data_IF_859839101180
#
_entry.id   IF_859839101180
#
_cell.length_a   1.000
_cell.length_b   1.000
_cell.length_c   1.000
_cell.angle_alpha   90.00
_cell.angle_beta   90.00
_cell.angle_gamma   90.00
#
_symmetry.space_group_name_H-M   'P 1'
#
loop_
_entity.id
_entity.type
_entity.pdbx_description
1 polymer ?
#
# COMPACT_ATOMS: atom_id res chain seq x y z
N UNK A 1 -71.42 -20.61 -20.28
CA UNK A 1 -71.31 -21.32 -21.33
C UNK A 1 -70.39 -21.24 -22.50
N UNK A 2 -69.43 -22.70 -22.50
CA UNK A 2 -68.79 -23.26 -23.53
C UNK A 2 -69.71 -23.30 -24.83
N UNK A 3 -68.50 -23.16 -26.35
CA UNK A 3 -68.65 -24.13 -27.13
C UNK A 3 -67.48 -23.16 -28.17
N UNK A 4 -66.51 -24.95 -28.08
CA UNK A 4 -65.70 -24.99 -29.34
C UNK A 4 -66.29 -24.91 -30.87
N UNK A 5 -65.64 -24.43 -32.09
CA UNK A 5 -65.12 -25.13 -33.09
C UNK A 5 -64.96 -24.26 -33.92
N UNK A 6 -64.06 -24.18 -34.91
CA UNK A 6 -63.23 -24.97 -35.97
C UNK A 6 -62.22 -24.18 -36.71
N UNK A 7 -61.34 -25.47 -36.94
CA UNK A 7 -59.88 -25.43 -37.97
C UNK A 7 -60.36 -24.64 -39.04
N UNK A 8 -59.39 -24.01 -39.37
CA UNK A 8 -58.89 -24.18 -40.84
C UNK A 8 -57.58 -23.44 -41.06
N UNK A 9 -56.59 -24.53 -41.70
CA UNK A 9 -55.28 -24.01 -42.08
C UNK A 9 -55.24 -23.27 -43.35
N UNK A 10 -54.53 -22.32 -43.33
CA UNK A 10 -54.12 -22.15 -44.51
C UNK A 10 -52.59 -21.62 -44.84
N UNK A 11 -51.58 -22.53 -45.42
CA UNK A 11 -50.07 -22.21 -45.93
C UNK A 11 -49.91 -21.53 -47.20
N UNK A 12 -49.87 -20.50 -47.47
CA UNK A 12 -49.15 -20.30 -48.94
C UNK A 12 -47.77 -19.70 -48.61
N UNK A 13 -46.91 -21.02 -49.37
CA UNK A 13 -45.64 -20.67 -49.65
C UNK A 13 -45.21 -19.91 -50.39
N UNK A 14 -44.13 -18.98 -50.13
CA UNK A 14 -42.74 -18.73 -50.89
C UNK A 14 -43.19 -19.08 -53.22
N UNK A 15 -42.09 -17.67 -53.09
CA UNK A 15 -42.10 -17.28 -53.88
C UNK A 15 -40.64 -16.68 -54.29
N UNK A 16 -40.05 -16.96 -54.74
CA UNK A 16 -38.57 -15.98 -54.97
C UNK A 16 -39.14 -15.35 -56.71
N UNK A 17 -38.69 -14.15 -56.16
CA UNK A 17 -38.29 -13.21 -57.34
C UNK A 17 -37.40 -12.40 -57.69
N UNK A 18 -36.51 -13.15 -58.32
CA UNK A 18 -34.90 -12.44 -58.64
C UNK A 18 -34.99 -11.68 -59.65
N UNK A 19 -34.90 -10.31 -59.79
CA UNK A 19 -34.96 -9.51 -60.81
C UNK A 19 -33.15 -8.81 -60.58
N UNK A 20 -32.42 -9.28 -61.17
CA UNK A 20 -31.43 -8.54 -61.79
C UNK A 20 -31.44 -7.59 -62.62
N UNK A 21 -30.96 -6.06 -62.66
CA UNK A 21 -30.28 -5.06 -63.06
C UNK A 21 -29.60 -3.91 -62.98
N UNK A 22 -28.56 -3.93 -63.21
CA UNK A 22 -27.79 -2.55 -63.32
C UNK A 22 -28.48 -1.22 -63.68
N UNK A 23 -27.64 -0.21 -63.27
CA UNK A 23 -26.40 0.76 -63.19
C UNK A 23 -26.53 1.64 -62.43
N UNK A 24 -26.03 2.78 -61.53
CA UNK A 24 -25.15 3.29 -62.05
C UNK A 24 -24.67 4.38 -60.88
N UNK A 25 -23.18 5.28 -60.92
CA UNK A 25 -22.27 4.93 -59.68
C UNK A 25 -22.51 6.40 -58.84
N UNK A 26 -21.55 5.95 -57.66
CA UNK A 26 -21.04 7.19 -57.60
C UNK A 26 -21.17 8.12 -55.76
N UNK A 27 -20.12 8.26 -55.22
CA UNK A 27 -20.32 8.79 -53.98
C UNK A 27 -20.81 7.63 -52.52
N UNK A 28 -20.08 7.26 -51.80
CA UNK A 28 -19.17 7.57 -50.89
C UNK A 28 -18.39 6.52 -50.53
N UNK A 29 -17.17 6.04 -50.76
CA UNK A 29 -16.24 5.20 -50.90
C UNK A 29 -15.16 5.87 -49.33
N UNK A 30 -16.26 6.75 -48.81
CA UNK A 30 -15.16 7.54 -47.97
C UNK A 30 -15.86 7.13 -46.01
N UNK A 31 -16.56 6.43 -46.25
CA UNK A 31 -17.14 6.00 -44.88
C UNK A 31 -17.02 5.11 -43.98
N UNK A 32 -16.71 4.33 -44.54
CA UNK A 32 -15.96 2.84 -43.79
C UNK A 32 -14.49 2.83 -43.87
N UNK A 33 -13.82 3.25 -44.68
CA UNK A 33 -12.57 3.38 -44.58
C UNK A 33 -12.27 4.26 -43.23
N UNK A 34 -12.58 5.55 -43.23
CA UNK A 34 -12.57 6.68 -42.60
C UNK A 34 -12.75 6.69 -40.91
N UNK A 35 -13.71 5.11 -40.68
CA UNK A 35 -14.62 4.62 -39.99
C UNK A 35 -13.63 3.53 -39.47
N UNK A 36 -12.97 2.91 -39.82
CA UNK A 36 -12.25 2.19 -39.26
C UNK A 36 -10.60 2.87 -39.23
N UNK A 37 -10.26 3.99 -39.64
CA UNK A 37 -9.15 4.26 -39.32
C UNK A 37 -9.68 5.15 -37.78
N UNK A 38 -10.76 5.38 -37.23
CA UNK A 38 -11.10 6.70 -36.62
C UNK A 38 -11.26 5.28 -35.28
N UNK A 39 -11.99 4.31 -35.41
CA UNK A 39 -11.76 3.14 -34.79
C UNK A 39 -10.43 3.05 -34.15
N UNK A 40 -9.92 2.77 -35.31
CA UNK A 40 -8.22 2.41 -34.76
C UNK A 40 -7.31 3.36 -33.92
N UNK A 41 -7.21 4.63 -34.44
CA UNK A 41 -6.70 5.75 -33.41
C UNK A 41 -7.41 5.70 -32.13
N UNK A 42 -8.58 5.26 -32.20
CA UNK A 42 -9.53 5.92 -30.97
C UNK A 42 -8.85 4.65 -30.27
N UNK A 43 -8.75 3.47 -30.16
CA UNK A 43 -8.04 2.16 -30.39
C UNK A 43 -7.06 2.57 -29.23
N UNK A 44 -6.06 2.76 -30.49
CA UNK A 44 -4.58 3.43 -29.93
C UNK A 44 -4.55 4.45 -28.86
N UNK A 45 -5.32 5.30 -29.09
CA UNK A 45 -5.42 6.28 -27.91
C UNK A 45 -6.17 6.27 -26.80
N UNK A 46 -7.16 4.92 -26.31
CA UNK A 46 -7.20 4.33 -25.47
C UNK A 46 -5.76 3.02 -24.71
N UNK A 47 -4.75 2.53 -25.50
CA UNK A 47 -3.69 1.54 -25.24
C UNK A 47 -2.99 2.67 -25.01
N UNK A 48 -2.50 3.73 -24.95
CA UNK A 48 -1.41 4.60 -24.45
C UNK A 48 -1.97 5.29 -23.36
N UNK A 49 -3.21 5.28 -22.85
CA UNK A 49 -3.95 5.86 -21.49
C UNK A 49 -3.58 4.43 -20.69
N UNK A 50 -2.61 3.88 -20.60
CA UNK A 50 -2.17 2.87 -19.81
C UNK A 50 -2.15 3.60 -17.60
N UNK A 51 -3.15 2.95 -16.95
CA UNK A 51 -2.54 3.97 -15.96
C UNK A 51 -1.77 3.72 -15.23
N UNK A 52 -0.22 4.45 -14.88
CA UNK A 52 0.71 4.67 -14.57
C UNK A 52 1.03 3.19 -13.39
N UNK A 53 0.68 2.27 -13.53
CA UNK A 53 0.81 1.21 -12.25
C UNK A 53 1.80 1.63 -11.13
N UNK A 54 1.07 1.79 -10.06
CA UNK A 54 1.72 2.50 -9.14
C UNK A 54 2.49 0.60 -8.34
N UNK A 55 4.14 1.01 -8.55
CA UNK A 55 4.97 0.31 -8.38
C UNK A 55 5.01 -0.13 -7.24
N UNK A 56 4.12 -1.28 -6.75
CA UNK A 56 3.63 -2.41 -5.44
C UNK A 56 5.25 -2.69 -4.56
N UNK A 57 5.22 -1.71 -3.60
CA UNK A 57 6.41 -1.39 -2.57
C UNK A 57 6.93 -3.27 -2.00
N UNK A 58 8.32 -3.74 -2.89
CA UNK A 58 9.00 -4.43 -2.59
C UNK A 58 9.48 -4.72 -1.09
N UNK A 59 8.86 -6.05 -0.21
CA UNK A 59 9.48 -6.52 1.23
C UNK A 59 10.22 -6.74 0.92
N UNK A 60 11.51 -6.35 1.79
CA UNK A 60 13.16 -7.06 1.83
C UNK A 60 13.03 -8.24 3.35
N UNK A 61 12.37 -7.00 3.80
CA UNK A 61 12.06 -8.06 5.40
C UNK A 61 11.20 -7.69 5.77
N UNK A 62 10.67 -8.93 6.48
CA UNK A 62 9.67 -8.73 7.34
C UNK A 62 9.09 -9.73 8.46
N UNK A 63 9.72 -9.84 9.69
CA UNK A 63 9.70 -10.52 10.76
C UNK A 63 8.87 -10.08 12.08
N UNK A 64 8.23 -11.15 12.43
CA UNK A 64 7.73 -11.09 13.92
C UNK A 64 7.96 -11.61 14.76
N UNK A 65 8.76 -11.74 15.86
CA UNK A 65 9.34 -12.33 16.77
C UNK A 65 8.16 -12.13 18.22
N UNK A 66 8.10 -12.89 18.52
CA UNK A 66 7.55 -13.50 20.29
C UNK A 66 8.71 -13.42 20.51
N UNK A 67 8.99 -12.52 21.82
CA UNK A 67 9.99 -12.64 22.94
C UNK A 67 9.33 -12.84 24.59
N UNK A 68 10.00 -12.63 25.11
CA UNK A 68 9.62 -12.23 26.90
C UNK A 68 9.54 -11.50 27.43
N UNK A 69 9.29 -10.41 26.73
CA UNK A 69 9.06 -8.85 27.23
C UNK A 69 7.62 -8.50 26.46
N UNK A 70 7.59 -9.02 25.12
CA UNK A 70 6.74 -9.06 24.26
C UNK A 70 6.59 -9.09 22.82
N UNK A 71 5.68 -8.73 21.76
CA UNK A 71 6.04 -9.05 20.42
C UNK A 71 6.36 -7.97 19.43
N UNK A 72 7.38 -8.61 18.88
CA UNK A 72 8.43 -7.17 18.23
C UNK A 72 8.36 -7.67 16.95
N UNK A 73 8.46 -6.29 16.30
CA UNK A 73 8.24 -6.45 14.81
C UNK A 73 9.38 -5.83 14.22
N UNK A 74 9.86 -6.48 13.23
CA UNK A 74 11.29 -5.99 12.02
C UNK A 74 10.76 -5.98 10.74
N UNK A 75 10.62 -4.96 10.14
CA UNK A 75 10.06 -4.61 8.74
C UNK A 75 11.24 -4.05 7.99
N UNK A 76 11.57 -3.99 6.67
CA UNK A 76 11.88 -3.46 6.05
C UNK A 76 11.67 -3.02 4.36
N UNK A 77 11.23 -2.22 4.08
CA UNK A 77 10.42 -2.08 2.54
C UNK A 77 11.46 -1.40 1.79
N UNK A 78 11.38 -1.84 0.73
CA UNK A 78 12.13 -1.10 -0.59
C UNK A 78 10.84 -0.29 -1.80
N UNK A 79 10.45 0.79 -1.35
CA UNK A 79 9.42 0.91 -2.34
C UNK A 79 10.10 2.54 -2.71
N UNK A 80 9.80 2.93 -3.71
CA UNK A 80 10.32 4.58 -4.39
C UNK A 80 8.80 5.81 -4.57
N UNK A 81 9.83 6.78 -3.91
CA UNK A 81 8.43 7.52 -3.42
C UNK A 81 8.31 8.50 -4.89
N UNK A 82 6.91 8.17 -4.96
CA UNK A 82 6.20 8.82 -6.38
C UNK A 82 7.19 10.79 -6.45
N UNK A 83 7.40 11.02 -8.03
CA UNK A 83 7.89 12.76 -7.91
C UNK A 83 7.27 13.65 -7.46
N UNK A 84 5.96 13.70 -7.87
CA UNK A 84 4.90 14.67 -6.55
C UNK A 84 5.35 14.65 -5.14
N UNK A 85 5.68 13.76 -4.68
CA UNK A 85 5.83 13.66 -2.86
C UNK A 85 7.41 14.16 -3.00
N UNK A 86 8.30 13.60 -3.69
CA UNK A 86 9.44 14.32 -3.81
C UNK A 86 9.85 15.69 -4.39
N UNK A 87 9.26 16.04 -5.16
CA UNK A 87 9.20 17.57 -5.52
C UNK A 87 8.60 18.31 -4.45
N UNK A 88 7.47 17.71 -3.92
CA UNK A 88 6.83 18.85 -2.40
C UNK A 88 7.99 19.00 -1.11
N UNK A 89 9.03 17.76 -1.09
CA UNK A 89 10.07 17.83 -0.45
C UNK A 89 11.33 18.68 -0.71
N UNK A 90 11.61 18.88 -1.95
CA UNK A 90 12.41 19.25 -2.58
C UNK A 90 11.85 21.45 -2.56
N UNK A 91 10.42 21.70 -2.27
CA UNK A 91 9.85 22.89 -2.35
C UNK A 91 9.79 23.05 -0.38
N UNK A 92 10.34 21.94 0.30
CA UNK A 92 10.76 22.17 1.69
C UNK A 92 9.30 22.26 2.74
N UNK A 93 8.38 21.73 2.05
CA UNK A 93 7.14 21.11 3.04
C UNK A 93 7.95 19.48 3.70
N UNK A 94 7.63 19.55 4.78
CA UNK A 94 7.25 18.89 5.94
C UNK A 94 6.46 17.61 5.83
N UNK A 95 7.02 16.43 4.88
CA UNK A 95 6.02 15.31 5.25
C UNK A 95 6.08 14.36 6.09
N UNK A 96 5.03 13.81 6.37
CA UNK A 96 4.72 12.76 7.89
C UNK A 96 4.40 11.57 7.42
N UNK A 97 5.35 10.25 7.68
CA UNK A 97 4.92 8.63 7.42
C UNK A 97 4.63 8.29 8.58
N UNK A 98 4.03 7.23 8.55
CA UNK A 98 3.27 6.53 9.54
C UNK A 98 3.75 4.96 9.65
N UNK A 99 4.05 4.60 10.56
CA UNK A 99 3.96 3.54 10.60
C UNK A 99 2.68 2.66 11.54
N UNK A 100 1.51 1.98 11.74
CA UNK A 100 0.71 1.80 12.40
C UNK A 100 0.93 -0.12 12.29
N UNK A 101 1.13 -0.54 13.21
CA UNK A 101 0.45 -2.06 14.14
C UNK A 101 -0.83 -1.99 14.59
N UNK A 102 -1.33 -2.31 14.28
CA UNK A 102 -2.89 -3.33 14.79
C UNK A 102 -3.14 -4.75 15.00
N UNK A 103 -2.71 -5.13 16.38
CA UNK A 103 -2.86 -6.46 17.14
C UNK A 103 -3.93 -6.85 17.10
N UNK A 104 -4.96 -7.81 16.51
CA UNK A 104 -6.10 -8.41 16.86
C UNK A 104 -5.74 -9.80 17.22
N UNK A 105 -7.01 -9.87 18.40
CA UNK A 105 -7.39 -11.37 18.02
C UNK A 105 -8.45 -12.26 17.67
N UNK A 106 -7.93 -13.49 17.37
CA UNK A 106 -9.23 -13.82 16.26
C UNK A 106 -9.86 -14.81 17.29
N UNK A 107 -11.39 -14.32 16.97
CA UNK A 107 -12.38 -15.05 17.82
C UNK A 107 -13.61 -16.07 16.78
N UNK A 108 -13.49 -16.94 16.78
CA UNK A 108 -14.06 -18.45 16.23
C UNK A 108 -15.61 -18.25 15.87
N UNK A 109 -16.51 -16.98 16.76
CA UNK A 109 -18.05 -16.96 16.15
C UNK A 109 -18.45 -15.63 16.37
N UNK A 110 -17.04 -14.86 15.94
CA UNK A 110 -17.54 -13.30 16.24
C UNK A 110 -16.49 -12.19 15.60
N UNK A 111 -16.59 -10.87 15.27
CA UNK A 111 -15.69 -10.17 14.55
C UNK A 111 -14.38 -10.42 15.52
N UNK A 112 -13.15 -10.46 14.90
CA UNK A 112 -11.76 -10.03 15.56
C UNK A 112 -11.61 -9.03 16.98
N UNK A 113 -11.22 -8.79 18.05
CA UNK A 113 -11.22 -8.03 18.86
C UNK A 113 -9.86 -7.43 18.92
N UNK A 114 -9.81 -6.32 18.66
CA UNK A 114 -8.59 -5.69 18.44
C UNK A 114 -7.73 -5.60 20.34
N UNK A 115 -6.84 -5.83 20.23
CA UNK A 115 -6.16 -5.61 21.28
C UNK A 115 -4.88 -4.46 21.73
N UNK A 116 -4.77 -4.04 21.13
CA UNK A 116 -3.36 -2.43 20.62
C UNK A 116 -3.53 -2.41 19.15
N UNK A 117 -2.97 -0.92 19.64
CA UNK A 117 -2.81 -0.27 18.36
C UNK A 117 -1.39 0.62 18.50
N UNK A 118 -0.31 0.89 17.88
CA UNK A 118 0.42 1.41 17.67
C UNK A 118 1.21 2.17 17.12
N UNK A 119 1.48 3.40 16.96
CA UNK A 119 2.03 4.30 15.85
C UNK A 119 3.19 4.76 16.25
N UNK A 120 3.99 4.88 14.81
CA UNK A 120 4.94 5.46 15.17
C UNK A 120 5.66 7.24 13.66
N UNK A 121 5.57 7.55 14.16
CA UNK A 121 5.40 8.81 13.03
C UNK A 121 6.72 9.84 12.87
N UNK A 122 7.34 9.68 11.93
CA UNK A 122 8.33 10.03 11.45
C UNK A 122 8.01 11.41 10.55
N UNK A 123 8.98 12.43 10.69
CA UNK A 123 8.74 13.57 9.82
C UNK A 123 9.48 13.51 8.91
N UNK A 124 9.66 13.70 7.46
CA UNK A 124 10.92 13.93 6.57
C UNK A 124 10.74 15.63 5.98
N UNK A 125 11.80 16.15 5.74
CA UNK A 125 11.99 17.59 5.20
C UNK A 125 13.41 17.52 4.84
N UNK A 126 13.26 18.51 3.76
CA UNK A 126 14.48 18.87 2.82
C UNK A 126 14.81 20.53 3.34
N UNK A 127 16.35 20.66 3.75
CA UNK A 127 17.14 22.09 3.92
C UNK A 127 17.53 22.51 3.02
N UNK A 128 16.86 23.19 2.19
CA UNK A 128 17.31 23.67 0.77
C UNK A 128 18.78 24.78 0.96
N UNK A 129 19.44 25.23 2.36
CA UNK A 129 20.52 26.05 2.43
C UNK A 129 21.59 25.13 2.83
N UNK A 130 21.34 24.10 3.63
CA UNK A 130 22.10 23.13 3.81
C UNK A 130 22.48 22.12 2.61
N UNK A 131 21.40 21.44 1.96
CA UNK A 131 20.78 20.70 1.18
C UNK A 131 20.92 19.42 1.99
N UNK A 132 20.29 19.09 2.80
CA UNK A 132 20.49 17.90 3.62
C UNK A 132 18.45 17.99 4.05
N UNK A 133 18.68 16.20 4.18
CA UNK A 133 17.60 15.83 4.42
C UNK A 133 17.09 15.24 6.05
N UNK A 134 16.43 15.98 6.20
CA UNK A 134 16.11 15.74 7.77
C UNK A 134 15.05 14.77 7.99
N UNK A 135 15.57 14.03 9.18
CA UNK A 135 13.89 12.50 9.23
C UNK A 135 14.20 12.96 11.23
N UNK A 136 12.61 13.47 11.56
CA UNK A 136 12.80 13.70 12.65
C UNK A 136 11.62 12.01 13.24
N UNK A 137 12.40 11.10 13.92
CA UNK A 137 11.47 10.08 14.54
C UNK A 137 11.21 10.12 15.62
N UNK A 138 9.76 9.70 16.30
CA UNK A 138 9.47 10.00 17.42
C UNK A 138 9.94 9.25 18.46
N UNK A 139 10.14 9.36 19.35
CA UNK A 139 10.81 8.36 20.68
C UNK A 139 9.41 8.19 21.66
N UNK A 140 9.12 6.79 21.03
CA UNK A 140 8.10 6.31 22.12
C UNK A 140 6.85 6.83 22.02
N UNK A 141 5.70 6.24 21.99
CA UNK A 141 4.32 6.30 21.97
C UNK A 141 4.16 7.29 23.17
N UNK A 142 4.09 8.75 23.20
CA UNK A 142 4.06 9.44 24.39
C UNK A 142 2.21 9.83 24.45
N UNK A 143 2.13 9.32 25.44
CA UNK A 143 0.38 9.45 26.00
C UNK A 143 -0.71 10.29 25.45
N UNK A 144 0.37 11.89 25.70
CA UNK A 144 -0.37 13.28 25.51
C UNK A 144 -0.03 13.87 24.24
N UNK A 145 0.42 13.20 22.78
CA UNK A 145 0.00 13.27 21.24
C UNK A 145 1.08 14.21 20.62
N UNK A 146 2.01 14.42 21.55
CA UNK A 146 3.27 15.40 21.02
C UNK A 146 4.79 14.59 21.79
N UNK A 147 4.72 13.48 20.78
CA UNK A 147 5.62 12.68 20.08
C UNK A 147 6.99 13.44 19.98
N UNK A 148 6.81 14.11 19.18
CA UNK A 148 7.68 14.38 18.12
C UNK A 148 8.53 15.87 19.21
N UNK A 149 8.50 15.67 20.03
CA UNK A 149 8.72 16.89 21.38
C UNK A 149 10.50 16.32 21.31
N UNK A 150 10.39 15.06 21.61
CA UNK A 150 11.72 14.05 21.84
C UNK A 150 12.38 13.27 20.75
N UNK A 151 11.96 13.75 19.55
CA UNK A 151 12.36 13.38 18.67
C UNK A 151 13.44 12.66 18.60
N UNK A 152 14.12 12.15 17.89
CA UNK A 152 15.59 11.25 17.51
C UNK A 152 15.69 11.97 15.73
N UNK A 153 16.84 13.28 15.57
CA UNK A 153 16.79 14.01 14.31
C UNK A 153 18.00 13.12 13.76
N UNK A 154 17.92 12.43 12.46
CA UNK A 154 18.90 12.13 11.36
C UNK A 154 18.86 12.88 10.47
N UNK A 155 20.02 13.29 9.92
CA UNK A 155 20.26 13.78 8.72
C UNK A 155 20.90 13.18 7.72
N UNK A 156 20.63 13.35 6.39
CA UNK A 156 21.01 12.26 4.88
C UNK A 156 21.43 13.19 4.02
N UNK A 157 22.55 13.06 3.47
CA UNK A 157 23.18 13.76 1.90
C UNK A 157 21.87 13.47 1.11
N UNK A 158 21.22 12.39 0.88
CA UNK A 158 20.76 11.62 -0.18
C UNK A 158 19.20 11.46 -0.19
N UNK A 159 18.25 11.57 -0.81
CA UNK A 159 16.68 10.98 -0.76
C UNK A 159 16.75 9.58 -0.75
N UNK A 160 17.81 8.82 -1.27
CA UNK A 160 17.71 7.55 -1.22
C UNK A 160 18.13 7.17 0.50
N UNK A 161 19.19 7.59 0.79
CA UNK A 161 19.48 6.96 2.13
C UNK A 161 18.52 7.16 3.03
N UNK A 162 17.67 8.95 3.23
CA UNK A 162 16.25 9.33 3.82
C UNK A 162 15.06 8.04 3.85
N UNK A 163 14.95 7.45 2.42
CA UNK A 163 13.76 7.00 1.88
C UNK A 163 14.16 5.38 2.81
N UNK A 164 15.46 4.95 2.48
CA UNK A 164 15.92 4.03 3.54
C UNK A 164 15.91 3.69 4.70
N UNK A 165 16.12 4.67 5.45
CA UNK A 165 15.92 5.19 7.28
C UNK A 165 14.08 5.13 7.67
N UNK A 166 13.13 5.84 6.42
CA UNK A 166 11.92 5.78 6.57
C UNK A 166 11.43 4.04 6.62
N UNK A 167 11.48 3.72 5.54
CA UNK A 167 10.67 2.58 5.18
C UNK A 167 11.87 1.37 6.27
N UNK A 168 12.50 1.56 7.28
CA UNK A 168 12.71 0.74 8.16
C UNK A 168 12.72 0.58 9.51
N UNK A 169 12.49 -0.44 9.55
CA UNK A 169 11.37 -0.77 11.31
C UNK A 169 12.54 -1.50 11.60
N UNK A 170 13.09 -1.82 12.90
CA UNK A 170 14.09 -2.12 13.90
C UNK A 170 13.61 -2.78 15.06
N UNK A 171 13.03 -3.86 15.96
CA UNK A 171 12.91 -4.34 16.87
C UNK A 171 11.89 -3.29 17.37
N UNK A 172 10.61 -2.79 16.42
CA UNK A 172 9.79 -2.03 17.15
C UNK A 172 8.99 -3.04 17.83
N UNK A 173 8.42 -2.61 18.99
CA UNK A 173 7.61 -3.63 20.35
C UNK A 173 6.06 -3.05 19.77
N UNK A 174 5.29 -4.14 19.35
CA UNK A 174 3.88 -3.79 19.44
C UNK A 174 2.67 -3.92 20.48
N UNK A 175 3.24 -5.28 21.32
CA UNK A 175 2.64 -5.59 22.31
C UNK A 175 3.50 -6.01 23.52
N UNK A 176 2.98 -5.80 24.91
CA UNK A 176 3.69 -6.32 25.44
C UNK A 176 3.30 -7.70 25.97
N UNK A 177 4.09 -8.77 26.55
CA UNK A 177 3.83 -9.97 26.89
C UNK A 177 2.67 -10.40 27.75
N UNK A 178 2.20 -9.32 28.67
CA UNK A 178 1.03 -9.64 29.36
C UNK A 178 -0.21 -9.61 28.46
N UNK A 179 -0.19 -9.05 27.37
CA UNK A 179 -1.17 -8.72 26.57
C UNK A 179 -1.53 -9.59 25.51
N UNK A 180 -0.58 -10.41 25.21
CA UNK A 180 -0.53 -11.53 24.26
C UNK A 180 -1.19 -13.20 25.33
N UNK A 181 -2.55 -13.57 24.98
CA UNK A 181 -2.79 -14.68 25.76
C UNK A 181 -1.72 -16.42 24.86
N UNK A 182 -1.15 -16.78 25.44
CA UNK A 182 -0.28 -17.89 24.73
C UNK A 182 -1.16 -19.11 23.44
N UNK A 183 -2.47 -18.89 23.95
CA UNK A 183 -3.45 -20.08 23.31
C UNK A 183 -4.20 -19.50 22.30
N UNK A 184 -4.16 -18.32 22.17
CA UNK A 184 -5.13 -17.73 21.07
C UNK A 184 -4.10 -17.04 19.74
N UNK A 185 -5.18 -17.03 18.80
CA UNK A 185 -4.42 -16.72 17.48
C UNK A 185 -4.54 -15.31 17.72
N UNK A 186 -3.44 -14.78 17.08
CA UNK A 186 -3.32 -13.37 17.20
C UNK A 186 -2.86 -13.14 15.59
N UNK A 187 -3.58 -11.98 15.19
CA UNK A 187 -2.94 -11.23 13.91
C UNK A 187 -2.49 -10.05 14.09
N UNK A 188 -1.50 -9.30 13.06
CA UNK A 188 -0.83 -7.98 13.04
C UNK A 188 -1.41 -7.42 11.86
N UNK A 189 -1.87 -6.18 12.04
CA UNK A 189 -1.88 -5.82 10.43
C UNK A 189 -0.86 -4.49 10.35
N UNK A 190 -0.49 -4.53 9.65
CA UNK A 190 0.60 -3.63 9.34
C UNK A 190 0.66 -2.72 8.39
N UNK A 191 0.35 -1.06 8.68
CA UNK A 191 0.02 -0.85 7.67
C UNK A 191 1.43 0.97 7.98
N UNK A 192 1.73 1.27 6.22
CA UNK A 192 2.86 2.35 6.57
C UNK A 192 1.93 2.70 5.58
N UNK A 193 1.85 4.52 5.72
CA UNK A 193 1.38 5.36 4.68
C UNK A 193 2.05 6.85 5.30
N UNK A 194 1.85 7.38 3.82
CA UNK A 194 1.92 9.24 4.13
C UNK A 194 0.78 9.83 4.80
N UNK A 195 1.11 10.10 5.67
CA UNK A 195 -0.39 11.22 6.52
C UNK A 195 -0.36 12.66 6.26
N UNK A 196 -1.58 12.87 4.97
CA UNK A 196 -1.19 14.16 4.39
C UNK A 196 -2.68 15.14 5.51
N UNK A 197 -2.86 14.68 7.04
CA UNK A 197 -3.60 15.36 7.51
C UNK A 197 -2.90 16.37 8.73
N UNK A 198 -1.54 16.42 8.79
CA UNK A 198 -0.62 16.76 9.18
C UNK A 198 0.19 18.16 8.44
N UNK A 199 -0.27 17.94 6.99
CA UNK A 199 -0.07 18.88 6.17
C UNK A 199 -0.86 20.60 6.29
N UNK A 200 -0.14 21.40 5.91
CA UNK A 200 -0.54 22.80 6.24
C UNK A 200 -1.87 22.78 5.11
N UNK A 201 -3.15 23.74 5.81
CA UNK A 201 -4.33 23.36 4.94
C UNK A 201 -3.85 23.59 3.54
N UNK A 202 -3.63 24.26 2.95
CA UNK A 202 -3.38 25.30 1.66
C UNK A 202 -2.57 23.75 0.89
N UNK A 203 -2.20 23.08 1.29
CA UNK A 203 -1.87 21.40 0.64
C UNK A 203 -2.88 20.80 0.79
N UNK A 204 -3.51 20.42 2.04
CA UNK A 204 -4.51 19.62 2.26
C UNK A 204 -5.86 19.71 1.21
N UNK A 205 -6.05 20.73 -0.15
CA UNK A 205 -6.90 21.02 -0.78
C UNK A 205 -6.34 20.35 -2.27
N UNK A 206 -7.04 19.34 -2.84
CA UNK A 206 -6.49 18.63 -3.82
C UNK A 206 -5.38 18.05 -3.91
N UNK A 207 -4.48 17.08 -2.66
CA UNK A 207 -4.07 16.24 -2.55
C UNK A 207 -4.18 14.82 -2.16
N UNK A 208 -5.78 15.06 -1.53
CA UNK A 208 -6.45 13.63 -0.99
C UNK A 208 -7.02 12.50 -2.09
N UNK A 209 -7.10 12.95 -3.23
CA UNK A 209 -7.25 11.61 -4.31
C UNK A 209 -6.55 11.81 -5.80
N UNK A 210 -5.31 12.47 -5.62
CA UNK A 210 -4.08 12.18 -6.26
C UNK A 210 -3.52 10.78 -6.23
N UNK A 211 -3.55 9.63 -7.01
CA UNK A 211 -2.82 8.92 -7.16
C UNK A 211 -1.42 9.01 -7.10
N UNK A 212 -0.86 10.15 -7.35
CA UNK A 212 0.67 10.30 -7.46
C UNK A 212 0.88 10.70 -6.08
N UNK A 213 0.31 10.72 -5.13
CA UNK A 213 0.43 11.49 -3.83
C UNK A 213 0.10 9.65 -2.70
N UNK A 214 0.20 8.84 -3.35
CA UNK A 214 -0.21 7.36 -2.49
C UNK A 214 0.80 7.20 -2.38
N UNK A 215 1.58 7.05 -1.12
CA UNK A 215 2.41 6.14 -0.40
C UNK A 215 1.83 5.13 0.90
N UNK A 216 1.27 3.90 0.12
CA UNK A 216 0.63 3.29 1.13
C UNK A 216 1.37 1.76 0.94
N UNK A 217 1.70 0.71 2.07
CA UNK A 217 1.99 -0.51 2.22
C UNK A 217 0.77 -1.12 2.82
N UNK A 218 0.39 -2.42 2.90
CA UNK A 218 -0.97 -2.86 3.67
C UNK A 218 -0.18 -4.62 4.18
N UNK A 219 0.21 -5.11 5.29
CA UNK A 219 0.40 -6.17 5.09
C UNK A 219 -0.33 -6.83 6.66
N UNK A 220 -0.67 -8.03 6.51
CA UNK A 220 -1.38 -8.88 7.02
C UNK A 220 0.05 -9.97 7.64
N UNK A 221 0.18 -10.34 9.19
CA UNK A 221 0.57 -11.51 9.55
C UNK A 221 0.33 -12.07 10.87
N UNK A 222 0.22 -13.64 10.66
CA UNK A 222 -0.13 -14.19 11.56
C UNK A 222 1.04 -14.24 13.08
N UNK A 223 1.00 -14.06 13.81
CA UNK A 223 1.60 -14.42 15.23
C UNK A 223 2.22 -15.57 15.12
N UNK A 224 3.51 -15.52 15.48
CA UNK A 224 4.14 -16.79 16.03
C UNK A 224 3.79 -17.02 17.17
N UNK A 225 3.03 -18.35 17.45
CA UNK A 225 3.03 -18.55 18.86
C UNK A 225 4.21 -19.10 19.60
N UNK A 226 5.39 -19.85 19.14
CA UNK A 226 6.72 -19.84 20.00
C UNK A 226 7.64 -18.38 20.36
N UNK A 227 7.46 -18.76 21.21
CA UNK A 227 8.58 -17.82 22.12
C UNK A 227 9.81 -17.86 21.03
N UNK A 228 10.70 -16.94 20.44
CA UNK A 228 11.78 -16.89 19.87
C UNK A 228 12.98 -17.61 21.39
N UNK A 229 13.81 -18.32 21.46
CA UNK A 229 14.57 -18.44 22.52
C UNK A 229 15.74 -17.43 22.42
N UNK A 230 15.53 -16.61 23.25
CA UNK A 230 16.93 -15.51 23.73
C UNK A 230 18.61 -16.34 23.41
N UNK A 231 18.70 -16.31 22.20
CA UNK A 231 19.80 -16.76 22.28
C UNK A 231 20.97 -16.09 23.21
N UNK A 232 21.45 -16.54 24.35
CA UNK A 232 22.54 -15.94 25.26
C UNK A 232 23.50 -16.08 24.18
N UNK A 233 24.73 -15.24 24.20
CA UNK A 233 25.70 -15.81 23.36
C UNK A 233 26.44 -16.69 24.57
N UNK A 234 27.12 -18.00 24.00
CA UNK A 234 27.61 -18.35 24.85
C UNK A 234 28.89 -17.75 25.56
N UNK A 235 28.92 -17.72 26.63
CA UNK A 235 29.94 -16.50 27.48
C UNK A 235 31.23 -17.10 26.91
N UNK A 236 32.38 -16.22 27.02
CA UNK A 236 33.29 -16.11 26.89
C UNK A 236 34.66 -16.83 27.63
N UNK A 237 34.64 -18.33 26.69
CA UNK A 237 35.37 -19.72 27.61
C UNK A 237 36.49 -18.92 28.51
N UNK A 238 36.34 -18.71 29.74
CA UNK A 238 37.63 -18.44 30.10
C UNK A 238 38.36 -19.29 29.67
N UNK A 239 39.80 -19.10 28.89
CA UNK A 239 40.98 -19.68 28.52
C UNK A 239 41.47 -19.82 29.99
N UNK A 240 41.90 -21.48 30.31
CA UNK A 240 42.19 -22.21 31.52
C UNK A 240 43.58 -21.12 31.81
N UNK A 241 44.10 -21.03 32.95
CA UNK A 241 45.51 -21.04 34.11
C UNK A 241 46.38 -21.68 33.13
N UNK A 242 47.57 -21.04 32.54
CA UNK A 242 49.09 -22.27 32.40
C UNK A 242 49.17 -22.62 34.18
N UNK A 243 49.00 -23.83 34.54
CA UNK A 243 49.60 -24.70 35.45
C UNK A 243 51.23 -24.68 35.37
N UNK A 244 51.96 -24.35 36.21
CA UNK A 244 53.16 -23.75 36.58
C UNK A 244 53.70 -25.71 35.97
#
# INVERSE_FOLDING_TARGET
MCRVDTTVFSTPGWTRQQADACRQPGARAVGWRGLVWLCLTLWLLVLVTAPAQAREPTVEQLELQRDAEGLVLTARLDMAIPPAVEDALLRGVPLYFAWRAELYRERWYWADKRVGTVVRTMRLAYQPLTRQWRLSLAAEPAANGSSLQYAVHQSFDTLAEARRAITRLVRWRIARGDELESDAHHRVELEFRLDLSLLPRPFQIGLGNQPDWRVEFRRNMLVPRTVAPVIDAPAPEMAGEPVS
#
